data_IF_392824593304
#
_entry.id   IF_392824593304
#
_cell.length_a   1.000
_cell.length_b   1.000
_cell.length_c   1.000
_cell.angle_alpha   90.00
_cell.angle_beta   90.00
_cell.angle_gamma   90.00
#
_symmetry.space_group_name_H-M   'P 1'
#
loop_
_entity.id
_entity.type
_entity.pdbx_description
1 polymer ?
#
# COMPACT_ATOMS: atom_id res chain seq x y z
N UNK A 1 13.54 -14.70 16.97
CA UNK A 1 13.96 -15.04 14.96
C UNK A 1 13.44 -13.81 14.80
N UNK A 2 14.33 -13.39 13.41
CA UNK A 2 13.41 -12.18 13.03
C UNK A 2 12.71 -12.46 11.74
N UNK A 3 12.01 -11.11 11.58
CA UNK A 3 10.13 -11.13 10.70
C UNK A 3 10.84 -10.27 9.73
N UNK A 4 10.08 -10.59 8.64
CA UNK A 4 9.98 -9.75 7.02
C UNK A 4 8.97 -9.13 7.21
N UNK A 5 8.75 -8.04 6.91
CA UNK A 5 7.79 -6.63 7.35
C UNK A 5 7.46 -6.34 6.26
N UNK A 6 6.52 -5.92 5.85
CA UNK A 6 6.29 -5.19 4.44
C UNK A 6 5.50 -4.08 5.12
N UNK A 7 6.02 -2.85 4.48
CA UNK A 7 5.18 -1.34 4.85
C UNK A 7 5.00 -1.47 3.26
N UNK A 8 3.08 -0.96 3.20
CA UNK A 8 2.47 -0.58 1.81
C UNK A 8 1.67 0.68 2.32
N UNK A 9 1.98 1.43 1.17
CA UNK A 9 1.46 3.10 0.84
C UNK A 9 1.30 3.22 -0.46
N UNK A 10 1.12 4.33 -0.88
CA UNK A 10 1.08 5.26 -1.95
C UNK A 10 2.38 5.88 -2.26
N UNK A 11 3.23 5.69 -1.20
CA UNK A 11 4.68 6.71 -1.52
C UNK A 11 4.93 6.10 -0.35
N UNK A 12 6.98 6.11 -0.48
CA UNK A 12 8.45 5.74 0.45
C UNK A 12 8.91 6.92 -0.10
N UNK A 13 9.03 8.00 -0.15
CA UNK A 13 9.91 9.02 -1.10
C UNK A 13 10.00 10.39 -0.53
N UNK A 14 11.30 10.86 -0.18
CA UNK A 14 11.53 12.57 0.06
C UNK A 14 11.37 12.79 1.63
N UNK A 15 10.51 13.96 2.07
CA UNK A 15 10.47 14.49 3.49
C UNK A 15 9.08 14.30 4.02
N UNK A 16 8.11 14.03 3.28
CA UNK A 16 6.67 13.55 3.77
C UNK A 16 6.29 12.97 5.16
N UNK A 17 5.48 13.47 5.99
CA UNK A 17 5.47 12.69 7.29
C UNK A 17 5.53 11.32 7.34
N UNK A 18 4.56 10.45 5.70
CA UNK A 18 4.18 9.13 6.30
C UNK A 18 5.74 8.54 5.94
N UNK A 19 6.20 9.16 5.04
CA UNK A 19 7.83 8.46 4.51
C UNK A 19 8.72 8.84 5.82
N UNK A 20 8.62 9.77 6.40
CA UNK A 20 9.29 9.58 7.94
C UNK A 20 9.09 8.98 8.76
N UNK A 21 7.27 8.70 9.28
CA UNK A 21 7.17 8.30 10.47
C UNK A 21 7.48 6.56 10.28
N UNK A 22 7.77 6.13 8.73
CA UNK A 22 7.53 4.76 8.27
C UNK A 22 8.97 4.38 8.18
N UNK A 23 10.00 5.26 8.28
CA UNK A 23 11.72 5.24 8.07
C UNK A 23 12.28 4.77 10.21
N UNK A 24 11.12 5.81 10.93
CA UNK A 24 11.52 5.82 11.94
C UNK A 24 11.15 4.13 12.97
N UNK A 25 9.82 3.89 12.21
CA UNK A 25 9.48 2.19 12.44
C UNK A 25 10.61 1.29 12.27
N UNK A 26 11.04 1.60 11.03
CA UNK A 26 11.87 0.58 10.33
C UNK A 26 13.32 0.46 10.63
N UNK A 27 13.81 1.57 11.55
CA UNK A 27 14.70 1.71 12.36
C UNK A 27 14.99 0.94 13.78
N UNK A 28 13.84 1.36 13.95
CA UNK A 28 13.75 0.28 15.44
C UNK A 28 13.16 -1.24 15.44
N UNK A 29 12.46 -1.48 14.06
CA UNK A 29 12.19 -3.02 13.77
C UNK A 29 13.16 -3.30 13.20
N UNK A 30 14.16 -3.03 12.59
CA UNK A 30 16.05 -3.37 12.60
C UNK A 30 16.61 -3.52 13.73
N UNK A 31 16.66 -2.46 14.27
CA UNK A 31 17.65 -2.86 15.70
C UNK A 31 16.62 -4.04 16.10
N UNK A 32 15.83 -4.41 16.67
CA UNK A 32 15.09 -5.82 16.91
C UNK A 32 15.52 -7.20 16.19
N UNK A 33 16.34 -6.81 15.10
CA UNK A 33 16.90 -7.71 14.16
C UNK A 33 15.32 -8.30 13.39
N UNK A 34 14.21 -7.34 12.90
CA UNK A 34 13.35 -7.78 11.56
C UNK A 34 14.35 -7.18 10.22
N UNK A 35 13.71 -7.60 9.36
CA UNK A 35 14.20 -7.02 7.87
C UNK A 35 12.47 -6.07 7.44
N UNK A 36 12.98 -5.29 6.83
CA UNK A 36 11.65 -4.28 6.28
C UNK A 36 11.66 -4.08 4.48
N UNK A 37 10.59 -4.39 4.63
CA UNK A 37 10.20 -4.37 2.81
C UNK A 37 9.70 -3.64 2.38
N UNK A 38 9.22 -2.90 1.06
CA UNK A 38 8.74 -1.34 1.13
C UNK A 38 7.40 -1.91 -0.52
N UNK A 39 6.21 -1.43 -0.13
CA UNK A 39 5.56 -1.24 -1.61
C UNK A 39 4.74 -0.32 -1.65
N UNK A 40 5.40 0.47 -3.18
CA UNK A 40 4.21 2.00 -3.35
C UNK A 40 4.72 2.16 -4.68
N UNK A 41 3.77 3.06 -5.11
CA UNK A 41 4.25 3.78 -6.55
C UNK A 41 5.28 4.34 -6.57
N UNK A 42 5.91 5.03 -5.44
CA UNK A 42 7.23 5.84 -5.93
C UNK A 42 7.87 5.56 -4.49
N UNK A 43 9.01 5.56 -4.32
CA UNK A 43 9.66 4.67 -3.78
C UNK A 43 11.93 5.42 -4.11
N UNK A 44 12.23 5.66 -2.78
CA UNK A 44 13.28 6.03 -2.86
C UNK A 44 14.49 4.88 -1.62
N UNK A 45 13.51 3.70 -2.07
CA UNK A 45 14.24 2.59 -0.93
C UNK A 45 15.14 1.66 -1.88
N UNK A 46 16.37 1.09 -0.75
CA UNK A 46 17.29 0.10 -1.47
C UNK A 46 16.43 -0.57 -2.45
N UNK A 47 17.09 -0.95 -3.46
CA UNK A 47 16.35 -1.58 -4.84
C UNK A 47 16.34 -3.27 -4.22
N UNK A 48 17.11 -3.92 -3.47
CA UNK A 48 16.42 -5.19 -3.19
C UNK A 48 16.14 -5.62 -1.57
N UNK A 49 14.74 -4.38 -1.30
CA UNK A 49 13.80 -4.39 -0.81
C UNK A 49 12.64 -3.43 -0.83
N UNK A 50 12.76 -3.14 -2.25
CA UNK A 50 11.57 -2.23 -2.77
C UNK A 50 10.83 -3.07 -3.89
N UNK A 51 9.41 -2.96 -3.85
CA UNK A 51 8.43 -3.29 -4.88
C UNK A 51 7.50 -2.68 -5.57
N UNK A 52 8.43 -2.16 -6.53
CA UNK A 52 7.43 -0.59 -7.13
C UNK A 52 6.46 -1.12 -7.85
N UNK A 53 5.36 -0.70 -7.56
CA UNK A 53 3.62 -0.18 -8.25
C UNK A 53 3.56 0.76 -8.68
N UNK A 54 3.40 1.53 -10.12
CA UNK A 54 3.66 2.61 -10.64
C UNK A 54 1.71 2.85 -10.12
N UNK A 55 0.74 2.09 -10.36
CA UNK A 55 -0.30 2.18 -10.17
C UNK A 55 -0.89 2.63 -8.50
N UNK A 56 0.04 1.75 -7.88
CA UNK A 56 -0.23 2.36 -6.48
C UNK A 56 0.20 3.69 -5.66
N UNK A 57 0.73 4.75 -6.67
CA UNK A 57 0.90 5.82 -6.47
C UNK A 57 -0.45 6.84 -6.29
N UNK A 58 -0.67 7.62 -5.43
CA UNK A 58 -1.93 8.53 -5.68
C UNK A 58 -1.90 9.49 -6.90
N UNK A 59 -1.15 9.70 -7.58
CA UNK A 59 -0.88 10.37 -8.60
C UNK A 59 -1.39 10.04 -9.80
N UNK A 60 -1.05 8.16 -9.94
CA UNK A 60 -1.82 7.73 -11.19
C UNK A 60 -2.84 8.01 -11.79
N UNK A 61 -2.51 8.16 -13.22
CA UNK A 61 -4.09 8.80 -13.90
C UNK A 61 -5.68 7.95 -13.41
N UNK A 62 -5.02 6.54 -13.22
CA UNK A 62 -6.55 5.76 -13.28
C UNK A 62 -6.95 6.47 -12.07
N UNK A 63 -6.34 6.56 -10.91
CA UNK A 63 -6.72 6.94 -9.27
C UNK A 63 -7.32 8.25 -9.18
N UNK A 64 -6.39 9.33 -10.10
CA UNK A 64 -7.13 10.79 -10.25
C UNK A 64 -8.89 10.52 -11.14
N UNK A 65 -8.61 9.84 -12.17
CA UNK A 65 -9.90 9.90 -12.74
C UNK A 65 -11.31 9.34 -11.76
N UNK A 66 -10.60 8.34 -11.26
CA UNK A 66 -11.44 7.69 -9.79
C UNK A 66 -12.29 8.37 -8.66
N UNK A 67 -11.34 9.48 -8.37
CA UNK A 67 -11.03 10.63 -7.46
C UNK A 67 -11.69 11.74 -7.63
N UNK A 68 -11.64 11.78 -8.92
CA UNK A 68 -12.71 13.23 -9.34
C UNK A 68 -14.05 12.93 -9.53
N UNK A 69 -14.54 10.99 -9.45
CA UNK A 69 -15.79 11.27 -9.69
C UNK A 69 -16.46 10.57 -8.30
N UNK A 70 -15.75 10.54 -7.38
CA UNK A 70 -16.33 9.74 -5.87
C UNK A 70 -16.14 11.38 -5.45
N UNK A 71 -15.19 11.88 -4.97
CA UNK A 71 -15.42 13.30 -4.42
C UNK A 71 -16.25 14.34 -4.83
N UNK A 72 -16.97 14.41 -4.07
CA UNK A 72 -18.06 15.54 -4.37
C UNK A 72 -19.19 15.37 -4.87
N UNK A 73 -19.38 14.18 -5.52
CA UNK A 73 -20.22 13.51 -6.04
C UNK A 73 -21.30 12.37 -4.77
N UNK A 74 -22.49 12.74 -5.06
CA UNK A 74 -23.24 11.50 -4.29
C UNK A 74 -24.00 10.22 -5.07
N UNK A 75 -24.15 10.62 -6.80
CA UNK A 75 -24.06 9.69 -7.22
C UNK A 75 -22.97 9.06 -7.84
N UNK A 76 -22.49 7.39 -7.90
CA UNK A 76 -21.46 6.91 -8.58
C UNK A 76 -22.32 6.18 -10.26
N UNK A 77 -21.67 6.26 -11.25
CA UNK A 77 -21.95 5.46 -12.14
C UNK A 77 -21.07 4.55 -12.25
N UNK A 78 -21.91 3.09 -12.80
CA UNK A 78 -22.02 1.81 -12.94
C UNK A 78 -19.91 1.61 -13.52
N UNK A 79 -19.35 2.48 -14.20
CA UNK A 79 -18.71 2.56 -14.75
C UNK A 79 -17.24 2.90 -13.64
N UNK A 80 -17.59 3.78 -12.99
CA UNK A 80 -16.74 4.18 -11.59
C UNK A 80 -16.46 2.76 -10.44
N UNK A 81 -17.55 2.24 -10.27
CA UNK A 81 -17.47 1.11 -9.67
C UNK A 81 -16.26 -0.28 -10.85
N UNK A 82 -16.81 -0.32 -11.50
CA UNK A 82 -16.23 -1.51 -12.39
C UNK A 82 -14.40 -0.69 -12.61
N UNK A 83 -14.32 0.12 -12.79
CA UNK A 83 -12.95 0.57 -12.63
C UNK A 83 -11.50 0.65 -11.56
N UNK A 84 -12.88 1.21 -10.17
CA UNK A 84 -11.94 0.68 -9.23
C UNK A 84 -11.77 -0.73 -8.74
N UNK A 85 -12.67 -1.64 -9.09
CA UNK A 85 -12.55 -3.38 -8.67
C UNK A 85 -11.75 -3.38 -9.63
N UNK A 86 -11.57 -2.85 -11.10
CA UNK A 86 -10.48 -3.50 -11.69
C UNK A 86 -8.92 -3.08 -11.94
N UNK A 87 -8.36 -1.94 -11.28
CA UNK A 87 -7.68 -1.50 -10.41
C UNK A 87 -7.39 -1.66 -9.36
N UNK A 88 -8.40 -2.45 -8.21
CA UNK A 88 -7.90 -3.14 -6.77
C UNK A 88 -7.84 -4.64 -7.41
N UNK A 89 -8.00 -4.65 -8.57
CA UNK A 89 -7.60 -6.33 -8.72
C UNK A 89 -6.27 -6.34 -9.07
N UNK A 90 -5.87 -5.58 -9.77
CA UNK A 90 -4.34 -5.68 -10.34
C UNK A 90 -3.46 -5.70 -9.03
N UNK A 91 -3.73 -3.96 -8.15
CA UNK A 91 -2.96 -4.00 -7.01
C UNK A 91 -3.15 -5.35 -6.05
N UNK A 92 -4.30 -6.00 -6.12
CA UNK A 92 -4.31 -6.60 -4.92
C UNK A 92 -3.38 -8.63 -5.60
N UNK A 93 -3.15 -8.25 -7.13
CA UNK A 93 -1.89 -9.31 -7.75
C UNK A 93 -0.58 -8.88 -7.33
N UNK A 94 -0.37 -7.70 -7.41
CA UNK A 94 1.03 -7.06 -6.81
C UNK A 94 1.01 -7.12 -5.90
N UNK A 95 0.00 -7.28 -5.05
CA UNK A 95 0.27 -7.54 -3.14
C UNK A 95 0.32 -9.18 -3.04
N UNK A 96 -0.04 -9.98 -3.44
CA UNK A 96 0.07 -11.06 -3.55
C UNK A 96 1.26 -11.61 -3.62
N UNK A 97 1.75 -11.12 -4.94
CA UNK A 97 3.86 -11.26 -5.39
C UNK A 97 4.32 -10.43 -4.49
N UNK A 98 3.77 -9.33 -3.72
CA UNK A 98 5.17 -8.59 -2.60
C UNK A 98 4.95 -9.26 -1.68
N UNK A 99 3.82 -9.89 -0.59
CA UNK A 99 3.92 -11.17 0.15
C UNK A 99 4.48 -12.43 -0.10
N UNK A 100 4.36 -12.86 -1.36
CA UNK A 100 5.09 -14.23 -1.76
C UNK A 100 6.72 -13.58 -1.93
N UNK A 101 7.46 -13.05 -2.73
CA UNK A 101 8.56 -12.74 -2.55
C UNK A 101 9.22 -12.55 -1.89
N UNK A 102 9.04 -11.51 -1.03
CA UNK A 102 10.03 -11.06 0.52
C UNK A 102 9.19 -11.97 1.72
N UNK A 103 8.67 -13.10 1.24
CA UNK A 103 8.20 -14.36 2.32
C UNK A 103 7.32 -13.01 3.56
N UNK A 104 6.69 -12.45 2.85
CA UNK A 104 6.01 -10.95 4.70
C UNK A 104 5.37 -12.01 5.42
N UNK A 105 6.34 -11.53 6.55
CA UNK A 105 5.33 -12.15 7.59
C UNK A 105 4.03 -11.07 8.23
N UNK A 106 4.84 -9.66 8.55
CA UNK A 106 3.68 -9.04 8.87
C UNK A 106 3.72 -7.79 7.65
N UNK A 107 2.28 -6.78 7.23
CA UNK A 107 2.38 -6.06 7.05
C UNK A 107 2.10 -4.65 7.62
N UNK A 108 2.55 -3.55 7.62
CA UNK A 108 2.23 -2.30 8.21
C UNK A 108 1.35 -1.68 7.17
N UNK A 109 0.43 -0.98 7.01
CA UNK A 109 -0.85 -0.83 6.40
C UNK A 109 -0.04 1.01 6.61
N UNK A 110 0.01 2.02 5.79
CA UNK A 110 0.28 2.97 6.14
C UNK A 110 -0.44 3.88 5.34
N UNK A 111 -1.23 5.02 6.64
CA UNK A 111 -2.76 5.45 5.42
C UNK A 111 -3.69 4.75 5.16
N UNK A 112 -3.03 3.07 4.54
CA UNK A 112 -4.27 3.00 3.16
C UNK A 112 -5.47 2.81 3.62
N UNK A 113 -5.72 2.38 5.05
CA UNK A 113 -7.06 1.51 5.03
C UNK A 113 -7.81 2.49 6.05
N UNK A 114 -7.24 3.71 5.85
CA UNK A 114 -8.00 5.09 6.95
C UNK A 114 -8.88 6.48 5.77
N UNK A 115 -7.50 6.34 4.35
CA UNK A 115 -7.46 7.83 4.19
C UNK A 115 -7.94 7.25 2.66
N UNK A 116 -9.33 7.92 1.93
CA UNK A 116 -9.97 7.03 0.63
C UNK A 116 -8.78 8.34 -0.01
N UNK A 117 -7.57 8.24 -0.18
CA UNK A 117 -6.74 8.97 -0.82
C UNK A 117 -6.31 7.80 -2.32
N UNK A 118 -6.31 6.63 -1.97
CA UNK A 118 -6.31 5.58 -2.90
C UNK A 118 -7.11 4.52 -2.95
N UNK A 119 -8.58 5.03 -2.89
CA UNK A 119 -9.68 3.88 -3.20
C UNK A 119 -9.68 2.42 -3.31
N UNK A 120 -8.98 2.39 -4.68
CA UNK A 120 -8.58 1.00 -5.39
C UNK A 120 -7.53 0.24 -4.07
N UNK A 121 -6.63 1.03 -3.69
CA UNK A 121 -5.49 0.26 -3.05
C UNK A 121 -6.01 -0.12 -1.70
N UNK A 122 -7.04 0.25 -0.80
CA UNK A 122 -7.35 0.02 0.48
C UNK A 122 -8.34 -1.14 -0.01
N UNK A 123 -9.26 -1.33 -1.09
CA UNK A 123 -9.62 -2.30 -1.46
C UNK A 123 -8.98 -3.69 -1.40
N UNK A 124 -8.12 -3.24 -2.52
CA UNK A 124 -6.72 -4.34 -2.78
C UNK A 124 -6.27 -5.07 -1.74
N UNK A 125 -5.85 -4.07 -0.40
CA UNK A 125 -5.20 -4.60 0.36
C UNK A 125 -6.02 -5.43 1.58
N UNK A 126 -7.57 -5.09 1.60
CA UNK A 126 -8.84 -5.73 2.32
C UNK A 126 -8.58 -6.94 2.23
N UNK A 127 -8.91 -7.07 0.40
CA UNK A 127 -9.05 -8.63 0.32
C UNK A 127 -8.02 -9.51 0.37
N UNK A 128 -6.51 -8.58 0.09
CA UNK A 128 -5.65 -9.40 -0.06
C UNK A 128 -5.48 -9.64 2.09
N UNK A 129 -5.50 -8.91 2.64
CA UNK A 129 -5.42 -9.29 4.07
C UNK A 129 -6.28 -10.63 4.60
N UNK A 130 -7.98 -10.62 3.81
CA UNK A 130 -8.94 -11.54 4.02
C UNK A 130 -8.46 -12.90 3.63
N UNK A 131 -7.73 -12.70 2.28
CA UNK A 131 -7.29 -14.06 1.88
C UNK A 131 -6.19 -14.55 2.02
N UNK A 132 -5.04 -14.21 2.58
CA UNK A 132 -3.89 -15.14 3.25
C UNK A 132 -4.03 -14.86 4.57
N UNK A 133 -5.07 -14.37 5.07
CA UNK A 133 -4.48 -13.87 6.84
C UNK A 133 -3.28 -13.20 7.13
N UNK A 134 -2.31 -12.77 6.20
CA UNK A 134 -1.23 -12.19 6.98
C UNK A 134 -1.37 -11.25 7.90
N UNK A 135 -0.60 -11.30 8.95
CA UNK A 135 -1.16 -10.16 10.07
C UNK A 135 -0.91 -9.07 9.33
N UNK A 136 -1.89 -7.94 10.38
CA UNK A 136 -1.43 -6.56 9.58
C UNK A 136 -1.48 -5.82 11.09
N UNK A 137 -0.85 -4.61 10.89
CA UNK A 137 -0.53 -3.00 11.87
C UNK A 137 -1.12 -2.29 11.31
N UNK A 138 -2.57 -1.43 11.03
CA UNK A 138 -2.91 -0.65 9.99
C UNK A 138 -2.28 0.66 11.72
N UNK A 139 -1.07 1.48 10.18
CA UNK A 139 -0.81 2.78 11.17
C UNK A 139 -1.46 4.23 10.26
N UNK A 140 -2.02 4.74 11.02
CA UNK A 140 -3.02 6.21 10.74
C UNK A 140 -2.50 6.90 11.91
N UNK A 141 -1.72 8.39 10.32
CA UNK A 141 -0.98 9.42 11.85
C UNK A 141 -1.93 10.31 11.87
#
# INVERSE_FOLDING_TARGET
MGKRIGFVSTRFCGTDGVTLEAAKWAEVLAGAGHQCFWFAGELDRDPEARFFVPEAHFHHPENRWIAARVFGCKRREPEVSERIHTLAGRLKEQLHRFIAEFAIDLVIAQNVLTIPMHIPLGVALTETIAETLVPTIAHHH
#
